data_IF_550937904086
#
_entry.id   IF_550937904086
#
_cell.length_a   1.000
_cell.length_b   1.000
_cell.length_c   1.000
_cell.angle_alpha   90.00
_cell.angle_beta   90.00
_cell.angle_gamma   90.00
#
_symmetry.space_group_name_H-M   'P 1'
#
loop_
_entity.id
_entity.type
_entity.pdbx_description
1 polymer ?
#
# COMPACT_ATOMS: atom_id res chain seq x y z
N UNK A 1 -49.92 -36.64 -18.37
CA UNK A 1 -49.96 -36.76 -17.00
C UNK A 1 -48.38 -36.95 -16.80
N UNK A 2 -47.52 -36.10 -16.30
CA UNK A 2 -46.54 -36.32 -16.10
C UNK A 2 -45.16 -37.20 -17.10
N UNK A 3 -43.92 -36.57 -16.54
CA UNK A 3 -43.38 -35.42 -17.29
C UNK A 3 -41.58 -35.58 -17.20
N UNK A 4 -41.58 -34.98 -18.28
CA UNK A 4 -39.78 -34.74 -18.80
C UNK A 4 -39.12 -33.60 -17.42
N UNK A 5 -38.15 -34.11 -16.78
CA UNK A 5 -37.15 -32.53 -16.73
C UNK A 5 -35.85 -33.59 -15.95
N UNK A 6 -35.02 -33.50 -17.11
CA UNK A 6 -33.59 -33.47 -16.66
C UNK A 6 -32.75 -32.25 -15.67
N UNK A 7 -33.05 -32.01 -14.44
CA UNK A 7 -32.31 -31.11 -14.23
C UNK A 7 -30.77 -31.58 -13.30
N UNK A 8 -30.32 -31.52 -14.18
CA UNK A 8 -28.63 -31.67 -14.18
C UNK A 8 -27.96 -30.08 -12.86
N UNK A 9 -28.24 -30.42 -11.45
CA UNK A 9 -28.04 -30.15 -10.45
C UNK A 9 -26.21 -29.67 -10.33
N UNK A 10 -25.53 -28.70 -11.71
CA UNK A 10 -24.65 -27.92 -11.13
C UNK A 10 -24.46 -26.81 -10.16
N UNK A 11 -24.31 -27.64 -8.63
CA UNK A 11 -24.22 -26.67 -7.67
C UNK A 11 -22.64 -26.72 -7.31
N UNK A 12 -21.92 -25.94 -8.54
CA UNK A 12 -20.72 -25.16 -7.84
C UNK A 12 -20.84 -24.32 -7.15
N UNK A 13 -20.84 -24.02 -5.73
CA UNK A 13 -20.64 -23.12 -5.03
C UNK A 13 -19.55 -22.45 -5.72
N UNK A 14 -20.32 -20.68 -5.66
CA UNK A 14 -19.04 -19.73 -6.16
C UNK A 14 -17.91 -20.13 -5.18
N UNK A 15 -16.91 -19.89 -5.83
CA UNK A 15 -15.68 -19.96 -5.10
C UNK A 15 -15.84 -18.78 -3.78
N UNK A 16 -15.60 -18.99 -2.61
CA UNK A 16 -15.64 -17.95 -1.60
C UNK A 16 -14.57 -17.19 -2.18
N UNK A 17 -14.10 -16.37 -2.42
CA UNK A 17 -12.88 -15.82 -2.46
C UNK A 17 -12.18 -15.97 -1.51
N UNK A 18 -11.06 -16.46 -0.84
CA UNK A 18 -10.36 -16.67 0.28
C UNK A 18 -9.76 -14.90 0.44
N UNK A 19 -10.42 -14.63 1.86
CA UNK A 19 -9.71 -13.57 2.09
C UNK A 19 -8.81 -13.69 3.33
N UNK A 20 -7.77 -14.11 3.04
CA UNK A 20 -6.72 -14.24 3.67
C UNK A 20 -6.49 -13.57 5.44
N UNK A 21 -6.84 -12.33 5.19
CA UNK A 21 -6.89 -11.28 6.06
C UNK A 21 -8.33 -10.71 6.48
N UNK A 22 -8.50 -10.86 7.10
CA UNK A 22 -10.37 -10.43 7.63
C UNK A 22 -9.59 -8.85 7.65
N UNK A 23 -10.67 -7.79 6.70
CA UNK A 23 -10.19 -6.64 7.16
C UNK A 23 -10.60 -5.90 8.59
N UNK A 24 -12.00 -6.34 9.18
CA UNK A 24 -11.57 -6.27 10.50
C UNK A 24 -10.15 -6.07 11.29
N UNK A 25 -9.32 -6.87 10.90
CA UNK A 25 -7.85 -6.72 11.11
C UNK A 25 -7.23 -5.60 11.10
N UNK A 26 -7.79 -4.83 9.93
CA UNK A 26 -7.12 -2.94 9.59
C UNK A 26 -6.39 -2.70 10.91
N UNK A 27 -7.50 -2.39 11.70
CA UNK A 27 -6.87 -1.66 13.31
C UNK A 27 -5.57 -2.17 13.91
N UNK A 28 -5.70 -3.70 13.87
CA UNK A 28 -4.65 -4.65 14.12
C UNK A 28 -3.15 -4.48 13.42
N UNK A 29 -3.23 -4.47 11.73
CA UNK A 29 -2.14 -3.91 11.16
C UNK A 29 -1.78 -2.36 11.52
N UNK A 30 -2.48 -1.50 11.33
CA UNK A 30 -2.54 -0.13 12.09
C UNK A 30 -1.49 -0.01 12.86
N UNK A 31 -2.26 -0.86 14.03
CA UNK A 31 -1.12 -0.70 15.70
C UNK A 31 0.34 -1.26 15.50
N UNK A 32 0.33 -2.23 14.74
CA UNK A 32 1.91 -2.38 14.41
C UNK A 32 3.01 -1.69 13.90
N UNK A 33 2.08 -0.79 12.86
CA UNK A 33 2.75 -0.13 12.03
C UNK A 33 3.12 1.71 12.89
N UNK A 34 2.15 1.20 13.71
CA UNK A 34 2.61 2.79 14.37
C UNK A 34 3.50 2.30 15.40
N UNK A 35 3.34 0.94 15.97
CA UNK A 35 4.43 0.53 16.87
C UNK A 35 6.14 1.05 16.62
N UNK A 36 6.31 0.21 15.18
CA UNK A 36 7.52 0.72 14.26
C UNK A 36 8.07 1.96 13.91
N UNK A 37 6.82 2.52 13.80
CA UNK A 37 6.84 4.17 13.24
C UNK A 37 7.15 5.12 14.55
N UNK A 38 6.85 4.96 15.73
CA UNK A 38 6.84 5.51 17.01
C UNK A 38 8.36 5.12 17.80
N UNK A 39 8.93 3.97 17.36
CA UNK A 39 9.39 2.91 18.02
C UNK A 39 11.22 3.46 17.02
N UNK A 40 10.84 3.73 15.62
CA UNK A 40 11.89 3.43 14.45
C UNK A 40 13.35 5.22 14.98
N UNK A 41 12.59 6.19 15.18
CA UNK A 41 13.57 7.11 15.37
C UNK A 41 14.81 6.49 16.38
N UNK A 42 14.50 5.86 17.10
CA UNK A 42 15.23 5.57 18.62
C UNK A 42 16.19 4.10 17.90
N UNK A 43 15.01 2.94 17.67
CA UNK A 43 15.79 1.72 17.16
C UNK A 43 16.35 1.56 16.02
N UNK A 44 16.24 1.98 15.20
CA UNK A 44 16.87 2.27 13.75
C UNK A 44 18.31 1.93 13.68
N UNK A 45 18.95 2.71 14.96
CA UNK A 45 20.69 2.52 14.69
C UNK A 45 21.16 1.06 15.61
N UNK A 46 19.98 0.92 16.74
CA UNK A 46 20.32 -0.62 17.25
C UNK A 46 20.85 -1.75 16.82
N UNK A 47 20.10 -1.87 15.48
CA UNK A 47 20.51 -3.08 14.07
C UNK A 47 19.84 -2.86 13.00
N UNK A 48 20.42 -3.72 12.52
CA UNK A 48 20.09 -3.63 11.34
C UNK A 48 18.76 -4.40 10.19
N UNK A 49 18.23 -5.00 11.48
CA UNK A 49 16.55 -5.70 11.44
C UNK A 49 15.82 -4.63 11.58
N UNK A 50 16.28 -2.83 12.58
CA UNK A 50 15.41 -2.11 13.03
C UNK A 50 15.94 -0.95 11.87
N UNK A 51 16.98 -0.86 11.10
CA UNK A 51 16.98 0.12 10.17
C UNK A 51 16.66 -0.39 8.69
N UNK A 52 15.91 -1.67 8.36
CA UNK A 52 15.00 -2.25 7.51
C UNK A 52 13.69 -2.07 7.30
N UNK A 53 13.56 -1.87 9.60
CA UNK A 53 11.71 -1.84 9.52
C UNK A 53 10.90 -0.79 9.15
N UNK A 54 11.40 0.48 8.24
CA UNK A 54 10.61 1.51 8.10
C UNK A 54 10.53 1.04 6.70
N UNK A 55 11.63 0.14 5.71
CA UNK A 55 11.06 0.04 4.46
C UNK A 55 9.80 -1.11 4.57
N UNK A 56 9.98 -1.99 5.80
CA UNK A 56 8.78 -3.19 5.10
C UNK A 56 7.61 -2.66 6.18
N UNK A 57 7.29 -1.53 7.45
CA UNK A 57 6.23 -0.79 7.72
C UNK A 57 5.46 -0.14 6.47
N UNK A 58 6.31 0.91 5.09
CA UNK A 58 5.79 1.18 3.94
C UNK A 58 5.82 0.23 3.23
N UNK A 59 6.22 -0.51 2.91
CA UNK A 59 5.69 -1.97 2.23
C UNK A 59 4.07 -2.94 2.62
N UNK A 60 4.24 -3.17 3.84
CA UNK A 60 2.91 -2.92 4.51
C UNK A 60 1.61 -2.11 4.13
N UNK A 61 1.97 -0.66 4.07
CA UNK A 61 0.78 0.25 4.38
C UNK A 61 0.36 0.12 2.43
N UNK A 62 1.29 0.00 1.25
CA UNK A 62 1.42 -0.32 0.10
C UNK A 62 0.37 -1.99 -0.18
N UNK A 63 0.88 -2.49 0.14
CA UNK A 63 -0.25 -4.09 0.35
C UNK A 63 -1.14 -4.43 0.98
N UNK A 64 -1.55 -3.55 2.35
CA UNK A 64 -2.95 -3.79 3.07
C UNK A 64 -3.64 -2.61 1.80
N UNK A 65 -3.52 -1.23 1.22
CA UNK A 65 -4.21 -0.45 0.51
C UNK A 65 -4.95 -1.03 -0.86
N UNK A 66 -3.69 -2.45 -1.35
CA UNK A 66 -3.99 -2.40 -2.67
C UNK A 66 -5.04 -3.45 -2.29
N UNK A 67 -4.73 -4.77 -1.25
CA UNK A 67 -5.13 -5.74 -0.39
C UNK A 67 -6.91 -4.88 -0.62
N UNK A 68 -7.25 -4.04 0.09
CA UNK A 68 -8.92 -3.35 0.56
C UNK A 68 -9.48 -3.34 -0.76
N UNK A 69 -8.28 -2.60 -1.48
CA UNK A 69 -9.27 -2.02 -2.68
C UNK A 69 -9.47 -3.00 -4.03
N UNK A 70 -8.72 -3.92 -3.72
CA UNK A 70 -8.80 -5.13 -4.62
C UNK A 70 -10.27 -6.03 -4.10
N UNK A 71 -10.44 -6.12 -2.59
CA UNK A 71 -11.23 -6.73 -2.04
C UNK A 71 -13.02 -5.74 -1.97
N UNK A 72 -12.79 -4.05 -2.05
CA UNK A 72 -13.81 -3.26 -2.62
C UNK A 72 -14.12 -3.40 -4.42
N UNK A 73 -13.44 -3.37 -5.03
CA UNK A 73 -13.48 -4.31 -6.44
C UNK A 73 -14.40 -5.22 -6.75
N UNK A 74 -13.93 -6.30 -5.65
CA UNK A 74 -14.40 -7.61 -6.02
C UNK A 74 -16.38 -7.30 -5.44
N UNK A 75 -16.44 -6.10 -4.52
CA UNK A 75 -18.08 -6.14 -4.00
C UNK A 75 -18.80 -5.68 -5.53
N UNK A 76 -19.90 -5.22 -5.13
CA UNK A 76 -21.17 -5.02 -6.45
C UNK A 76 -20.72 -3.37 -6.02
N UNK A 77 -20.85 -2.84 -7.20
CA UNK A 77 -20.64 -1.06 -7.35
C UNK A 77 -21.55 -0.78 -6.50
N UNK A 78 -21.15 0.44 -5.66
CA UNK A 78 -22.10 1.19 -5.04
C UNK A 78 -22.65 0.30 -3.45
N UNK A 79 -22.47 -1.11 -3.13
CA UNK A 79 -22.79 -1.55 -2.30
C UNK A 79 -22.50 -1.26 -0.95
N UNK A 80 -23.25 -1.55 -0.04
CA UNK A 80 -22.41 -1.38 1.43
C UNK A 80 -21.38 -2.19 1.81
N UNK A 81 -21.23 -3.17 1.10
CA UNK A 81 -20.05 -3.51 1.38
C UNK A 81 -18.81 -2.96 0.72
N UNK A 82 -19.21 -2.85 -0.34
CA UNK A 82 -17.64 -1.71 -1.13
C UNK A 82 -17.35 -0.35 0.17
N UNK A 83 -19.03 0.04 0.14
CA UNK A 83 -18.57 1.48 1.15
C UNK A 83 -18.08 0.81 2.59
N UNK A 84 -18.20 0.07 3.25
CA UNK A 84 -17.35 -0.71 4.19
C UNK A 84 -15.57 -0.58 4.25
N UNK A 85 -15.82 -1.28 3.12
CA UNK A 85 -14.40 -2.06 2.83
C UNK A 85 -13.42 -0.34 2.62
N UNK A 86 -14.33 0.86 1.67
CA UNK A 86 -13.71 1.66 1.48
C UNK A 86 -13.27 2.62 2.75
N UNK A 87 -14.19 3.13 3.73
CA UNK A 87 -14.15 3.80 4.86
C UNK A 87 -13.36 2.88 6.15
N UNK A 88 -13.01 1.56 6.19
CA UNK A 88 -12.29 0.86 6.71
C UNK A 88 -10.62 1.17 6.00
N UNK A 89 -10.52 1.41 5.36
CA UNK A 89 -8.83 2.14 4.46
C UNK A 89 -9.00 3.36 4.31
N UNK A 90 -9.78 3.97 4.71
CA UNK A 90 -9.48 5.78 4.91
C UNK A 90 -9.28 6.01 6.40
N UNK A 91 -9.75 4.71 7.33
CA UNK A 91 -10.05 4.71 8.78
C UNK A 91 -8.30 4.31 9.00
N UNK A 92 -7.66 3.44 8.00
CA UNK A 92 -6.23 3.05 8.46
C UNK A 92 -5.65 4.23 8.04
N UNK A 93 -5.42 4.63 6.70
CA UNK A 93 -4.72 5.40 6.67
C UNK A 93 -4.76 7.52 7.32
N UNK A 94 -5.88 7.59 8.13
CA UNK A 94 -6.41 8.67 9.28
C UNK A 94 -5.37 8.17 10.02
N UNK A 95 -5.02 6.95 10.87
CA UNK A 95 -4.02 6.67 11.84
C UNK A 95 -3.19 6.44 11.24
N UNK A 96 -2.20 6.14 9.75
CA UNK A 96 -1.37 5.95 9.92
C UNK A 96 -0.75 7.22 8.89
N UNK A 97 -1.46 8.34 8.66
CA UNK A 97 -0.45 9.96 8.54
C UNK A 97 0.09 10.51 9.49
N UNK A 98 -0.98 10.64 10.37
CA UNK A 98 -0.13 11.55 11.60
C UNK A 98 1.05 10.75 12.03
N UNK A 99 1.25 9.58 12.05
CA UNK A 99 2.75 8.93 12.33
C UNK A 99 2.88 9.24 11.37
N UNK A 100 3.42 9.20 10.17
CA UNK A 100 4.22 9.73 9.50
C UNK A 100 4.47 11.12 9.27
N UNK A 101 3.46 11.93 9.70
CA UNK A 101 3.85 13.24 9.95
C UNK A 101 4.53 13.51 11.19
N UNK A 102 4.30 13.07 12.29
CA UNK A 102 5.83 12.83 13.58
C UNK A 102 6.76 12.21 12.84
N UNK A 103 7.00 11.31 12.51
CA UNK A 103 8.30 10.66 12.18
C UNK A 103 8.96 11.95 11.38
N UNK A 104 8.39 12.60 10.08
CA UNK A 104 9.09 13.67 9.17
C UNK A 104 9.22 14.94 10.18
N UNK A 105 9.07 14.78 11.52
CA UNK A 105 8.86 16.52 11.90
C UNK A 105 10.08 16.24 13.34
N UNK A 106 10.46 14.96 13.29
CA UNK A 106 11.72 14.82 14.36
C UNK A 106 12.97 15.59 14.19
N UNK A 107 13.34 15.02 13.35
CA UNK A 107 14.82 15.84 12.18
C UNK A 107 14.89 15.77 10.62
N UNK A 108 15.54 16.52 10.35
CA UNK A 108 16.16 16.60 8.60
C UNK A 108 16.70 14.90 8.56
N UNK A 109 17.19 14.76 9.24
CA UNK A 109 17.85 13.21 7.95
C UNK A 109 16.62 11.77 8.15
N UNK A 110 15.47 11.71 9.23
CA UNK A 110 14.52 11.23 9.36
C UNK A 110 13.58 11.48 8.14
N UNK A 111 13.12 12.99 8.28
CA UNK A 111 12.51 13.41 7.25
C UNK A 111 13.00 12.85 5.69
N UNK A 112 14.10 12.88 5.30
CA UNK A 112 14.96 12.58 4.03
C UNK A 112 14.61 11.11 3.62
N UNK A 113 14.78 10.11 5.10
CA UNK A 113 14.55 8.43 5.02
C UNK A 113 13.18 8.98 4.46
N UNK A 114 12.23 9.31 5.65
CA UNK A 114 10.93 9.05 5.50
C UNK A 114 10.45 9.72 4.01
N UNK A 115 11.11 10.27 3.38
CA UNK A 115 11.19 11.48 2.19
C UNK A 115 10.61 9.84 0.91
N UNK A 116 12.01 9.23 1.27
CA UNK A 116 12.45 8.10 0.32
C UNK A 116 11.16 7.04 0.34
N UNK A 117 11.12 7.26 0.97
CA UNK A 117 9.82 5.38 1.54
C UNK A 117 8.63 6.07 0.97
N UNK A 118 7.95 7.37 1.42
CA UNK A 118 6.99 7.74 0.94
C UNK A 118 6.68 7.52 -0.19
N UNK A 119 7.75 7.95 -1.06
CA UNK A 119 7.68 8.62 -2.35
C UNK A 119 7.40 7.26 -3.20
N UNK A 120 8.37 6.48 -2.80
CA UNK A 120 7.72 5.02 -3.11
C UNK A 120 6.72 4.46 -3.04
N UNK A 121 5.87 4.73 -1.98
CA UNK A 121 5.07 4.36 -1.60
C UNK A 121 3.82 4.90 -2.67
N UNK A 122 3.57 6.37 -2.58
CA UNK A 122 3.21 6.90 -3.96
C UNK A 122 3.29 6.63 -5.15
N UNK A 123 4.52 6.17 -5.51
CA UNK A 123 4.71 5.65 -6.99
C UNK A 123 4.34 4.34 -7.28
N UNK A 124 4.23 3.59 -5.82
CA UNK A 124 3.43 2.12 -6.01
C UNK A 124 2.06 1.77 -5.88
N UNK A 125 1.33 2.72 -5.59
CA UNK A 125 -0.19 2.84 -5.53
C UNK A 125 -0.47 3.94 -6.26
N UNK A 126 0.60 4.48 -7.26
CA UNK A 126 0.17 4.82 -9.28
C UNK A 126 0.60 4.05 -9.81
N UNK A 127 1.03 3.57 -9.66
CA UNK A 127 1.63 1.65 -11.00
C UNK A 127 0.28 0.68 -10.75
N UNK A 128 -0.75 1.07 -9.65
CA UNK A 128 -1.44 -0.39 -9.54
C UNK A 128 -2.91 0.51 -9.48
N UNK A 129 -2.84 1.93 -10.04
CA UNK A 129 -4.14 2.91 -10.03
C UNK A 129 -4.83 2.74 -8.80
N UNK A 130 -4.40 2.96 -7.67
CA UNK A 130 -5.15 3.25 -6.41
C UNK A 130 -5.91 4.74 -6.98
N UNK A 131 -7.18 4.05 -5.88
CA UNK A 131 -8.31 5.18 -5.69
C UNK A 131 -7.90 6.05 -4.58
N UNK A 132 -7.63 5.72 -3.92
CA UNK A 132 -7.20 6.15 -2.26
C UNK A 132 -6.05 7.25 -2.69
N UNK A 133 -5.23 7.10 -3.23
CA UNK A 133 -3.55 7.90 -4.22
C UNK A 133 -4.34 8.80 -4.44
N UNK A 134 -5.42 8.94 -5.59
CA UNK A 134 -6.03 10.08 -6.22
C UNK A 134 -6.92 11.14 -5.42
N UNK A 135 -7.48 10.80 -4.33
CA UNK A 135 -7.76 11.46 -3.21
C UNK A 135 -7.41 12.10 -2.32
N UNK A 136 -6.06 11.07 -1.43
CA UNK A 136 -4.89 11.90 -0.71
C UNK A 136 -3.67 11.89 -1.00
N UNK A 137 -3.35 12.06 -2.32
CA UNK A 137 -2.48 12.96 -3.05
C UNK A 137 -1.87 14.36 -2.88
N UNK A 138 -2.82 15.38 -2.65
CA UNK A 138 -3.02 16.66 -2.38
C UNK A 138 -3.06 16.57 -1.09
N UNK A 139 -3.16 15.84 -0.03
CA UNK A 139 -2.66 15.74 1.37
C UNK A 139 -1.59 15.66 1.60
N UNK A 140 -1.02 14.15 0.89
CA UNK A 140 -0.01 13.97 1.07
C UNK A 140 1.49 14.19 0.35
N UNK A 141 0.94 15.46 -0.75
CA UNK A 141 2.28 15.48 -1.05
C UNK A 141 3.02 16.35 0.09
N UNK A 142 2.38 17.84 0.55
CA UNK A 142 2.83 18.59 1.45
C UNK A 142 3.44 17.81 2.67
N UNK A 143 3.57 16.73 3.52
CA UNK A 143 4.50 15.97 3.78
C UNK A 143 6.12 15.97 3.27
N UNK A 144 6.29 15.81 2.22
CA UNK A 144 7.48 15.65 1.45
C UNK A 144 8.12 17.00 1.79
N UNK A 145 7.48 18.16 2.04
CA UNK A 145 8.20 19.38 2.27
C UNK A 145 8.36 19.90 3.58
N UNK A 146 8.22 19.11 4.64
CA UNK A 146 8.64 19.38 5.96
C UNK A 146 9.07 20.02 6.42
N UNK A 147 10.65 19.51 5.75
CA UNK A 147 11.66 20.49 6.58
C UNK A 147 12.77 20.73 5.36
N UNK A 148 11.58 21.37 3.63
CA UNK A 148 12.23 21.79 2.70
C UNK A 148 11.53 22.98 1.96
N UNK A 149 11.97 23.86 2.12
CA UNK A 149 11.77 25.04 1.01
C UNK A 149 11.44 24.35 -0.19
N UNK A 150 12.11 23.44 -1.04
CA UNK A 150 12.02 22.92 -2.06
C UNK A 150 12.46 21.64 -1.93
N UNK A 151 12.01 20.50 -2.76
CA UNK A 151 12.66 19.04 -2.46
C UNK A 151 13.97 18.86 -3.39
N UNK A 152 14.77 18.00 -2.79
CA UNK A 152 15.93 17.85 -3.91
C UNK A 152 15.25 17.58 -5.19
N UNK A 153 16.01 18.21 -6.04
CA UNK A 153 15.23 17.70 -7.37
C UNK A 153 15.07 16.37 -8.17
N UNK A 154 15.88 15.09 -7.69
CA UNK A 154 15.49 13.71 -8.16
C UNK A 154 13.78 13.37 -7.57
N UNK A 155 13.91 13.86 -6.12
CA UNK A 155 12.12 13.69 -5.36
C UNK A 155 11.45 14.80 -6.24
N UNK A 156 11.74 15.37 -6.30
CA UNK A 156 11.11 16.76 -6.97
C UNK A 156 10.35 16.06 -8.68
N UNK A 157 11.13 15.64 -9.40
CA UNK A 157 10.54 15.11 -10.39
C UNK A 157 10.06 13.88 -9.96
N UNK A 158 9.95 13.05 -9.58
CA UNK A 158 9.80 11.69 -9.07
C UNK A 158 7.81 12.25 -8.27
N UNK A 159 7.84 13.28 -7.61
CA UNK A 159 7.06 13.61 -7.02
C UNK A 159 6.17 14.01 -7.75
N UNK A 160 6.52 15.18 -9.51
CA UNK A 160 6.28 15.49 -10.27
C UNK A 160 5.12 14.45 -11.16
N UNK A 161 5.98 13.66 -11.43
CA UNK A 161 5.20 12.08 -12.01
C UNK A 161 4.34 11.64 -11.54
N UNK A 162 3.78 11.61 -10.21
CA UNK A 162 2.94 11.29 -9.18
C UNK A 162 1.50 12.12 -9.82
N UNK A 163 2.28 13.67 -10.00
CA UNK A 163 1.38 14.61 -10.23
C UNK A 163 0.52 14.70 -11.50
N UNK A 164 1.12 14.61 -12.39
CA UNK A 164 0.87 14.84 -14.17
C UNK A 164 0.56 13.54 -14.30
N UNK A 165 -0.22 12.51 -13.81
CA UNK A 165 -0.86 11.21 -14.13
C UNK A 165 -2.46 12.03 -14.66
N UNK A 166 -2.93 11.54 -15.85
CA UNK A 166 -4.12 12.32 -16.11
C UNK A 166 -5.17 11.69 -15.19
N UNK A 167 -6.21 12.58 -15.19
CA UNK A 167 -7.29 11.90 -14.23
C UNK A 167 -8.68 11.05 -15.38
N UNK A 168 -7.53 10.63 -16.50
CA UNK A 168 -8.47 10.06 -17.58
C UNK A 168 -8.53 8.74 -18.06
N UNK A 169 -8.05 8.08 -17.73
CA UNK A 169 -8.07 6.53 -17.91
C UNK A 169 -8.86 5.96 -17.34
N UNK A 170 -9.88 6.75 -16.70
CA UNK A 170 -11.43 5.69 -15.48
C UNK A 170 -12.52 5.87 -16.79
N UNK A 171 -12.37 6.01 -17.70
CA UNK A 171 -13.69 6.57 -18.54
C UNK A 171 -13.51 5.76 -19.81
N UNK A 172 -14.16 4.45 -20.11
CA UNK A 172 -13.66 4.20 -22.22
C UNK A 172 -13.03 3.17 -21.84
N UNK A 173 -13.00 1.68 -20.94
CA UNK A 173 -13.66 0.24 -22.12
C UNK A 173 -13.57 -0.85 -20.59
N UNK A 174 -14.79 -1.07 -20.23
CA UNK A 174 -15.26 -1.94 -19.17
C UNK A 174 -15.04 -3.39 -19.23
N UNK A 175 -14.47 -3.97 -20.28
CA UNK A 175 -14.31 -5.37 -20.47
C UNK A 175 -12.61 -5.94 -20.53
N UNK A 176 -11.98 -4.71 -21.22
CA UNK A 176 -10.70 -4.88 -21.11
C UNK A 176 -9.73 -4.38 -20.03
N UNK A 177 -10.19 -4.21 -18.99
CA UNK A 177 -9.47 -3.26 -18.06
C UNK A 177 -8.80 -4.41 -16.79
N UNK A 178 -10.45 -4.93 -16.38
CA UNK A 178 -9.85 -5.62 -15.53
C UNK A 178 -8.73 -6.98 -15.41
N UNK A 179 -8.50 -7.36 -17.39
CA UNK A 179 -6.98 -8.71 -17.34
C UNK A 179 -5.96 -7.74 -17.36
N UNK A 180 -5.66 -6.38 -17.49
CA UNK A 180 -4.70 -5.52 -17.60
C UNK A 180 -4.64 -5.14 -16.09
N UNK A 181 -5.59 -4.67 -15.36
CA UNK A 181 -5.14 -4.67 -14.03
C UNK A 181 -4.83 -5.01 -13.22
N UNK A 182 -5.16 -6.49 -13.39
CA UNK A 182 -4.78 -7.95 -12.62
C UNK A 182 -3.03 -8.23 -13.54
N UNK A 183 -2.75 -8.08 -14.67
CA UNK A 183 -1.64 -8.26 -14.70
C UNK A 183 -0.64 -6.86 -14.34
N UNK A 184 -0.91 -5.67 -14.17
CA UNK A 184 -0.10 -4.74 -13.55
C UNK A 184 -0.24 -5.01 -12.05
N UNK A 185 -0.54 -5.32 -11.29
CA UNK A 185 -0.78 -5.78 -9.57
C UNK A 185 0.23 -6.82 -9.66
N UNK A 186 -0.02 -8.15 -10.16
CA UNK A 186 0.70 -9.01 -10.24
C UNK A 186 2.06 -8.78 -10.46
N UNK A 187 2.24 -8.05 -11.50
CA UNK A 187 3.91 -7.46 -11.90
C UNK A 187 4.50 -6.61 -10.90
N UNK A 188 3.72 -6.00 -10.25
CA UNK A 188 4.39 -5.16 -9.37
C UNK A 188 4.54 -6.00 -8.09
N UNK A 189 3.62 -7.05 -7.24
CA UNK A 189 3.57 -7.77 -6.64
C UNK A 189 4.88 -9.03 -6.60
N UNK A 190 5.26 -9.21 -7.86
CA UNK A 190 6.51 -10.04 -8.09
C UNK A 190 7.79 -8.99 -7.82
N UNK A 191 7.78 -8.09 -8.67
CA UNK A 191 8.70 -7.04 -8.14
C UNK A 191 8.92 -6.74 -6.73
N UNK A 192 7.62 -6.96 -5.90
CA UNK A 192 7.57 -5.92 -4.66
C UNK A 192 8.53 -7.40 -3.95
N UNK A 193 7.94 -8.36 -3.91
CA UNK A 193 8.79 -9.92 -3.50
C UNK A 193 9.90 -10.05 -3.28
N UNK A 194 10.52 -9.74 -5.17
CA UNK A 194 12.00 -9.90 -5.01
C UNK A 194 12.98 -9.00 -4.42
N UNK A 195 12.17 -7.59 -3.97
CA UNK A 195 12.92 -6.02 -3.45
C UNK A 195 13.10 -6.57 -2.25
N UNK A 196 11.90 -7.73 -1.33
CA UNK A 196 11.78 -7.73 -0.03
C UNK A 196 12.83 -8.92 0.15
N UNK A 197 13.09 -9.93 -0.57
CA UNK A 197 14.06 -11.06 -0.50
C UNK A 197 15.77 -10.22 -1.18
N UNK A 198 15.63 -9.42 -1.73
CA UNK A 198 16.94 -8.65 -1.48
C UNK A 198 17.55 -8.00 -0.32
N UNK A 199 16.46 -6.99 -0.12
CA UNK A 199 16.70 -6.25 1.50
C UNK A 199 16.77 -7.72 2.95
N UNK A 200 16.12 -8.68 2.68
CA UNK A 200 15.97 -9.41 3.58
C UNK A 200 17.86 -9.98 3.70
N UNK A 201 17.95 -10.53 2.56
CA UNK A 201 19.38 -11.10 2.20
C UNK A 201 20.62 -10.11 2.55
N UNK A 202 20.19 -8.52 2.06
CA UNK A 202 21.38 -7.75 2.39
C UNK A 202 21.65 -7.60 3.91
N UNK A 203 20.25 -7.20 4.78
CA UNK A 203 19.69 -7.40 6.33
C UNK A 203 20.63 -8.56 7.08
N UNK A 204 20.00 -9.67 6.46
CA UNK A 204 20.85 -11.23 6.97
C UNK A 204 22.28 -11.37 7.04
N UNK A 205 23.43 -10.87 5.63
CA UNK A 205 24.61 -10.29 5.73
C UNK A 205 25.22 -9.71 6.63
N UNK A 206 24.60 -7.97 6.85
CA UNK A 206 24.70 -7.50 7.60
C UNK A 206 25.09 -7.44 8.96
N UNK A 207 23.56 -8.18 9.34
CA UNK A 207 23.67 -8.96 11.14
C UNK A 207 24.79 -9.57 11.22
N UNK A 208 25.54 -10.17 10.84
CA UNK A 208 26.85 -10.83 11.35
C UNK A 208 27.55 -10.17 11.28
N UNK A 209 27.62 -8.78 10.94
CA UNK A 209 28.91 -7.55 11.45
C UNK A 209 28.18 -6.98 13.32
N UNK A 210 26.97 -7.12 13.25
CA UNK A 210 26.32 -6.40 14.43
C UNK A 210 26.76 -7.67 16.03
N UNK A 211 26.82 -8.89 15.74
CA UNK A 211 26.91 -10.23 16.04
C UNK A 211 28.26 -10.28 16.84
N UNK A 212 29.09 -9.45 17.16
CA UNK A 212 30.04 -9.23 17.88
C UNK A 212 29.71 -8.02 19.40
#
# INVERSE_FOLDING_TARGET
MFTGNNNTHSHGSPISSAQPIPQEMSCHVANHIQVIFSAFPEQSKASVLHMSSLFHAFILCQLWTMYLEELSKNNPSNSESQNVTMNTLLEFWGKITPCILQLVSCSKILAEMVNLHFLSLLEALLECGSIVLSKLLPLWSPILFSHHTQLPGHLQVRLQNCRDFPPSRMSEHFVSIKRESNAVLLRWLHRLQFKMGQIEMQSSTATQFYSI
#
